data_IF_259703073668
#
_entry.id   IF_259703073668
#
_cell.length_a   1.000
_cell.length_b   1.000
_cell.length_c   1.000
_cell.angle_alpha   90.00
_cell.angle_beta   90.00
_cell.angle_gamma   90.00
#
_symmetry.space_group_name_H-M   'P 1'
#
loop_
_entity.id
_entity.type
_entity.pdbx_description
1 polymer ?
#
# COMPACT_ATOMS: atom_id res chain seq x y z
N UNK A 1 3.95 -14.60 -8.57
CA UNK A 1 4.10 -14.45 -7.26
C UNK A 1 3.80 -12.65 -7.13
N UNK A 2 4.33 -11.87 -8.23
CA UNK A 2 4.37 -10.67 -7.79
C UNK A 2 2.82 -10.00 -8.22
N UNK A 3 1.93 -10.46 -8.61
CA UNK A 3 0.76 -10.33 -9.24
C UNK A 3 -0.40 -10.10 -8.27
N UNK A 4 -0.22 -10.70 -7.18
CA UNK A 4 -1.33 -11.17 -5.71
C UNK A 4 -1.11 -9.51 -5.01
N UNK A 5 -1.84 -8.64 -4.78
CA UNK A 5 -1.77 -7.52 -4.23
C UNK A 5 -2.63 -7.97 -2.70
N UNK A 6 -2.20 -7.47 -1.75
CA UNK A 6 -2.44 -7.92 -0.05
C UNK A 6 -2.88 -6.48 0.53
N UNK A 7 -3.60 -6.24 1.88
CA UNK A 7 -3.80 -5.29 1.79
C UNK A 7 -2.85 -4.44 2.41
N UNK A 8 -1.75 -4.62 3.22
CA UNK A 8 -0.74 -3.45 3.70
C UNK A 8 -0.33 -2.44 2.22
N UNK A 9 -0.24 -1.88 2.73
CA UNK A 9 0.34 -0.77 1.73
C UNK A 9 1.85 0.37 2.33
N UNK A 10 2.72 -0.03 1.24
CA UNK A 10 3.87 0.83 1.38
C UNK A 10 4.07 2.43 1.54
N UNK A 11 5.28 2.78 1.86
CA UNK A 11 5.33 4.27 2.36
C UNK A 11 4.94 4.94 1.00
N UNK A 12 5.64 4.74 0.18
CA UNK A 12 4.52 5.21 -1.27
C UNK A 12 3.32 5.07 -1.49
N UNK A 13 1.94 4.22 -0.75
CA UNK A 13 0.84 4.26 -0.91
C UNK A 13 0.39 2.89 -1.71
N UNK A 14 1.33 2.43 -2.41
CA UNK A 14 0.91 1.13 -3.39
C UNK A 14 0.86 -0.26 -2.46
N UNK A 15 0.20 -1.26 -2.49
CA UNK A 15 -0.42 -2.05 -1.85
C UNK A 15 1.86 -3.22 -2.01
N UNK A 16 1.45 -4.07 -0.95
CA UNK A 16 2.31 -5.00 -0.94
C UNK A 16 2.15 -5.94 -1.24
N UNK A 17 2.73 -6.59 -2.75
CA UNK A 17 2.78 -8.27 -3.04
C UNK A 17 3.30 -9.33 -2.30
N UNK A 18 2.25 -10.56 -3.10
CA UNK A 18 2.72 -11.87 -1.76
C UNK A 18 4.43 -11.60 -2.27
N UNK A 19 5.01 -11.38 -2.98
CA UNK A 19 6.10 -11.67 -3.48
C UNK A 19 7.53 -10.73 -2.72
N UNK A 20 6.66 -9.61 -2.22
CA UNK A 20 7.46 -8.92 -1.30
C UNK A 20 7.68 -9.27 0.05
N UNK A 21 6.28 -9.71 0.61
CA UNK A 21 5.46 -10.24 1.60
C UNK A 21 6.62 -11.31 2.08
N UNK A 22 6.40 -12.45 1.20
CA UNK A 22 7.38 -13.56 1.20
C UNK A 22 8.98 -13.35 1.50
N UNK A 23 9.52 -12.36 0.71
CA UNK A 23 11.09 -11.78 1.07
C UNK A 23 10.85 -11.56 2.65
N UNK A 24 9.67 -10.71 2.68
CA UNK A 24 10.46 -9.84 4.06
C UNK A 24 9.89 -10.86 5.15
N UNK A 25 9.16 -12.20 4.73
CA UNK A 25 9.68 -12.68 5.82
C UNK A 25 10.47 -13.80 6.04
N UNK A 26 11.03 -14.14 4.71
CA UNK A 26 12.38 -15.05 4.39
C UNK A 26 13.59 -14.46 5.03
N UNK A 27 13.68 -12.94 5.25
CA UNK A 27 14.42 -12.26 5.47
C UNK A 27 14.64 -11.85 6.97
N UNK A 28 13.13 -11.65 7.82
CA UNK A 28 13.15 -11.38 9.23
C UNK A 28 12.78 -12.54 9.86
N UNK A 29 12.55 -13.51 9.44
CA UNK A 29 12.21 -14.93 10.13
C UNK A 29 13.45 -15.44 11.06
N UNK A 30 14.19 -15.37 10.21
CA UNK A 30 15.86 -16.06 10.86
C UNK A 30 16.21 -15.36 11.38
N UNK A 31 16.25 -13.72 12.09
CA UNK A 31 16.79 -12.25 12.50
C UNK A 31 16.17 -12.84 14.09
N UNK A 32 14.67 -12.86 13.86
CA UNK A 32 14.03 -13.10 15.00
C UNK A 32 14.38 -14.41 15.70
N UNK A 33 14.21 -15.50 14.98
CA UNK A 33 14.64 -17.01 15.54
C UNK A 33 16.00 -16.81 16.14
N UNK A 34 17.30 -15.66 15.62
CA UNK A 34 18.26 -15.62 16.68
C UNK A 34 18.18 -15.42 17.48
N UNK A 35 17.85 -13.93 17.88
CA UNK A 35 17.38 -13.27 18.38
C UNK A 35 17.08 -13.58 19.79
N UNK A 36 15.76 -14.61 19.69
CA UNK A 36 14.58 -14.69 20.45
C UNK A 36 14.45 -16.29 20.85
N UNK A 37 15.01 -17.07 19.57
CA UNK A 37 14.24 -18.71 19.74
C UNK A 37 15.44 -19.20 19.05
N UNK A 38 16.48 -19.34 19.60
CA UNK A 38 18.02 -19.85 19.11
C UNK A 38 17.82 -21.42 18.77
N UNK A 39 16.69 -22.21 19.66
CA UNK A 39 16.96 -23.50 19.82
C UNK A 39 16.13 -23.99 18.16
N UNK A 40 15.29 -23.16 17.52
CA UNK A 40 14.67 -23.13 16.48
C UNK A 40 15.47 -24.01 15.42
N UNK A 41 15.40 -24.74 14.56
CA UNK A 41 16.48 -24.90 13.37
C UNK A 41 15.87 -24.26 12.11
N UNK A 42 17.13 -23.25 11.65
CA UNK A 42 17.29 -22.25 10.69
C UNK A 42 16.69 -22.79 9.34
N UNK A 43 17.63 -23.95 9.07
CA UNK A 43 17.11 -24.59 8.00
C UNK A 43 15.82 -24.68 7.59
N UNK A 44 15.20 -25.39 8.22
CA UNK A 44 13.30 -25.32 8.18
C UNK A 44 12.96 -24.01 8.73
N UNK A 45 13.45 -23.14 9.41
CA UNK A 45 12.91 -21.84 9.51
C UNK A 45 12.74 -20.54 7.90
N UNK A 46 13.93 -21.11 7.39
CA UNK A 46 13.92 -20.97 5.93
C UNK A 46 13.07 -21.33 4.64
N UNK A 47 13.02 -22.94 5.06
CA UNK A 47 12.47 -23.61 4.35
C UNK A 47 10.90 -22.85 4.27
N UNK A 48 10.40 -23.14 5.84
CA UNK A 48 9.09 -22.71 6.16
C UNK A 48 8.48 -21.34 5.59
N UNK A 49 9.24 -20.28 5.61
CA UNK A 49 9.21 -19.15 5.11
C UNK A 49 9.20 -18.47 3.86
N UNK A 50 9.94 -19.56 3.27
CA UNK A 50 9.85 -19.33 1.43
C UNK A 50 8.76 -19.84 1.11
N UNK A 51 8.30 -21.60 1.90
CA UNK A 51 6.76 -21.86 1.23
C UNK A 51 5.67 -21.41 1.61
N UNK A 52 5.57 -20.48 2.36
CA UNK A 52 4.14 -20.19 3.34
C UNK A 52 3.02 -19.60 2.48
N UNK A 53 3.34 -19.18 1.50
CA UNK A 53 1.71 -18.23 0.66
C UNK A 53 1.54 -19.46 -0.37
N UNK A 54 2.41 -20.03 -1.14
CA UNK A 54 2.23 -21.20 -2.37
C UNK A 54 0.86 -21.85 -2.38
N UNK A 55 0.11 -22.13 -0.82
CA UNK A 55 -1.05 -22.37 -1.27
C UNK A 55 -1.88 -21.11 -1.58
N UNK A 56 -2.08 -20.34 -0.81
CA UNK A 56 -2.74 -19.30 -0.88
C UNK A 56 -2.59 -18.40 -2.54
N UNK A 57 -1.58 -18.90 -3.10
CA UNK A 57 -1.40 -17.83 -4.08
C UNK A 57 -1.78 -19.13 -5.22
N UNK A 58 -1.99 -20.16 -5.32
CA UNK A 58 -2.92 -21.14 -5.96
C UNK A 58 -4.01 -21.20 -6.31
N UNK A 59 -4.29 -21.04 -4.91
CA UNK A 59 -6.03 -20.87 -4.44
C UNK A 59 -6.80 -19.58 -5.14
N UNK A 60 -5.95 -18.42 -4.66
CA UNK A 60 -6.48 -17.20 -5.13
C UNK A 60 -7.23 -16.35 -4.08
N UNK A 61 -6.81 -15.13 -3.26
CA UNK A 61 -7.88 -14.75 -2.31
C UNK A 61 -9.41 -14.72 -2.41
N UNK A 62 -9.82 -15.61 -1.95
CA UNK A 62 -11.43 -15.33 -2.44
C UNK A 62 -12.13 -14.65 -1.28
N UNK A 63 -12.54 -13.72 -1.58
CA UNK A 63 -13.30 -13.33 0.16
C UNK A 63 -14.30 -14.22 0.34
N UNK A 64 -14.68 -14.40 1.81
CA UNK A 64 -15.74 -15.51 2.09
C UNK A 64 -16.89 -15.17 2.97
N UNK A 65 -17.17 -13.43 2.36
CA UNK A 65 -18.23 -12.53 2.82
C UNK A 65 -19.26 -12.80 2.24
N UNK A 66 -20.19 -13.42 2.70
CA UNK A 66 -21.35 -13.44 1.78
C UNK A 66 -21.67 -14.84 0.87
N UNK A 67 -21.00 -15.52 1.13
CA UNK A 67 -21.23 -17.01 0.44
C UNK A 67 -22.12 -17.94 0.81
N UNK A 68 -23.52 -17.98 0.59
CA UNK A 68 -24.40 -19.78 0.48
C UNK A 68 -23.67 -20.76 1.04
N UNK A 69 -24.42 -21.25 1.91
CA UNK A 69 -23.74 -23.07 2.10
C UNK A 69 -23.29 -23.75 0.78
N UNK A 70 -24.01 -23.97 -0.45
CA UNK A 70 -23.45 -24.54 -1.68
C UNK A 70 -22.36 -23.40 -2.05
N UNK A 71 -22.52 -22.27 -2.12
CA UNK A 71 -21.23 -21.30 -2.46
C UNK A 71 -19.94 -22.05 -2.16
N UNK A 72 -19.68 -22.12 -0.74
CA UNK A 72 -19.10 -22.30 0.61
C UNK A 72 -18.58 -23.81 0.21
N UNK A 73 -19.20 -24.87 -0.52
CA UNK A 73 -18.99 -26.27 -0.53
C UNK A 73 -18.28 -26.43 -1.90
N UNK A 74 -18.35 -25.70 -3.11
CA UNK A 74 -18.05 -25.68 -4.09
C UNK A 74 -16.77 -24.34 -4.00
N UNK A 75 -16.51 -23.93 -3.37
CA UNK A 75 -15.32 -23.23 -3.44
C UNK A 75 -14.25 -23.74 -2.62
N UNK A 76 -14.46 -24.80 -1.43
CA UNK A 76 -14.33 -25.34 -0.37
C UNK A 76 -13.36 -27.11 -1.23
N UNK A 77 -14.33 -27.11 -2.86
CA UNK A 77 -13.36 -27.89 -3.93
C UNK A 77 -13.11 -27.38 -4.99
N UNK A 78 -12.89 -26.55 -5.18
CA UNK A 78 -12.05 -25.57 -6.05
C UNK A 78 -10.56 -25.44 -5.24
N UNK A 79 -10.55 -25.14 -3.95
CA UNK A 79 -9.50 -25.33 -3.22
C UNK A 79 -8.95 -26.34 -2.94
N UNK A 80 -9.49 -27.01 -2.90
CA UNK A 80 -8.90 -28.58 -2.30
C UNK A 80 -8.39 -28.50 -4.60
N UNK A 81 -8.94 -28.87 -5.07
CA UNK A 81 -8.46 -29.30 -6.79
C UNK A 81 -6.94 -27.67 -7.26
N UNK A 82 -7.23 -27.34 -6.64
CA UNK A 82 -6.23 -25.84 -7.09
C UNK A 82 -4.90 -26.39 -6.18
N UNK A 83 -5.25 -26.72 -4.66
CA UNK A 83 -4.01 -27.14 -4.07
C UNK A 83 -3.68 -28.62 -4.57
N UNK A 84 -4.46 -29.41 -5.10
CA UNK A 84 -4.28 -30.64 -5.49
C UNK A 84 -3.08 -30.35 -6.54
N UNK A 85 -3.39 -29.74 -7.43
CA UNK A 85 -2.78 -29.57 -8.68
C UNK A 85 -1.42 -28.40 -8.37
N UNK A 86 -1.38 -27.36 -7.69
CA UNK A 86 -0.18 -26.90 -7.39
C UNK A 86 0.81 -28.47 -6.54
N UNK A 87 0.73 -28.83 -5.47
CA UNK A 87 1.40 -30.13 -4.84
C UNK A 87 2.01 -30.82 -5.96
N UNK A 88 1.16 -31.35 -7.09
CA UNK A 88 1.67 -32.04 -8.18
C UNK A 88 2.81 -31.55 -9.21
N UNK A 89 2.61 -29.80 -9.13
CA UNK A 89 3.37 -29.21 -9.96
C UNK A 89 4.61 -28.63 -9.23
N UNK A 90 5.00 -28.72 -8.27
CA UNK A 90 6.05 -28.15 -6.93
C UNK A 90 6.99 -29.37 -7.38
N UNK A 91 8.24 -29.30 -7.30
CA UNK A 91 9.48 -29.96 -6.67
C UNK A 91 9.29 -30.95 -5.56
N UNK A 92 9.78 -31.59 -5.58
CA UNK A 92 9.74 -32.74 -4.44
C UNK A 92 10.34 -32.02 -2.55
N UNK A 93 10.82 -31.12 -3.06
CA UNK A 93 11.30 -30.49 -1.68
C UNK A 93 10.71 -29.37 -1.25
N UNK A 94 10.34 -28.84 -2.13
CA UNK A 94 8.77 -27.67 -2.22
C UNK A 94 8.07 -28.22 -1.53
N UNK A 95 7.52 -28.88 -2.21
CA UNK A 95 5.53 -30.36 -1.76
C UNK A 95 5.94 -30.47 -0.64
N UNK A 96 7.14 -31.59 -0.48
CA UNK A 96 7.91 -31.77 1.22
C UNK A 96 7.63 -30.45 2.36
N UNK A 97 8.17 -29.59 1.82
CA UNK A 97 8.34 -28.17 2.77
C UNK A 97 6.69 -27.57 3.30
N UNK A 98 6.02 -27.45 2.06
CA UNK A 98 4.97 -27.12 2.33
C UNK A 98 3.73 -27.74 2.70
N UNK A 99 4.21 -28.83 2.41
CA UNK A 99 3.22 -30.28 3.36
C UNK A 99 3.30 -29.97 4.59
N UNK A 100 4.73 -30.13 4.83
CA UNK A 100 5.56 -29.84 6.66
C UNK A 100 4.67 -28.43 7.24
N UNK A 101 4.80 -27.57 6.26
CA UNK A 101 4.85 -26.17 7.18
C UNK A 101 3.08 -26.26 7.34
N UNK A 102 2.12 -26.55 6.37
CA UNK A 102 0.88 -26.58 6.27
C UNK A 102 0.20 -27.62 7.69
N UNK A 103 0.45 -28.45 8.04
CA UNK A 103 0.16 -29.10 9.13
C UNK A 103 0.35 -28.14 10.62
N UNK A 104 1.57 -27.58 10.91
CA UNK A 104 1.50 -26.66 11.94
C UNK A 104 2.04 -27.20 12.66
N UNK A 105 2.40 -28.76 12.41
CA UNK A 105 2.95 -29.93 13.77
C UNK A 105 4.19 -29.29 14.73
N UNK A 106 5.15 -28.68 13.81
CA UNK A 106 6.38 -28.17 14.11
C UNK A 106 6.22 -26.91 15.18
N UNK A 107 7.51 -26.73 16.01
CA UNK A 107 7.77 -25.59 16.72
C UNK A 107 8.17 -24.41 15.18
N UNK A 108 8.61 -24.80 14.26
CA UNK A 108 9.56 -23.97 13.41
C UNK A 108 7.99 -23.53 12.19
N UNK A 109 7.25 -24.58 12.24
CA UNK A 109 5.91 -23.70 11.52
C UNK A 109 4.93 -23.35 12.02
N UNK A 110 4.85 -23.45 13.04
CA UNK A 110 4.42 -21.97 14.33
C UNK A 110 4.76 -20.72 14.60
N UNK A 111 6.04 -21.02 14.43
CA UNK A 111 7.01 -19.68 14.76
C UNK A 111 6.92 -18.85 13.54
N UNK A 112 6.96 -19.64 12.15
CA UNK A 112 7.16 -18.67 10.45
C UNK A 112 5.90 -18.28 10.61
N UNK A 113 4.31 -18.88 11.13
CA UNK A 113 3.33 -18.56 11.29
C UNK A 113 2.93 -17.28 11.97
N UNK A 114 3.62 -17.67 13.12
CA UNK A 114 3.42 -16.55 14.30
C UNK A 114 3.96 -15.04 13.72
N UNK A 115 5.51 -14.91 13.40
CA UNK A 115 6.66 -14.29 12.61
C UNK A 115 5.12 -13.70 11.29
N UNK A 116 4.82 -14.22 10.44
CA UNK A 116 3.80 -13.98 9.04
C UNK A 116 2.72 -13.22 9.44
N UNK A 117 1.81 -13.44 10.65
CA UNK A 117 0.91 -12.56 11.56
C UNK A 117 1.51 -11.26 12.05
N UNK A 118 2.96 -10.84 12.41
CA UNK A 118 3.77 -10.01 12.36
C UNK A 118 3.63 -8.92 11.87
N UNK A 119 4.19 -9.41 10.69
CA UNK A 119 4.41 -8.41 9.30
C UNK A 119 3.30 -7.83 8.88
N UNK A 120 2.23 -7.40 9.10
CA UNK A 120 1.18 -6.74 8.46
C UNK A 120 1.32 -5.58 9.67
N UNK A 121 1.45 -5.69 11.05
CA UNK A 121 1.09 -4.55 11.59
C UNK A 121 2.54 -3.63 11.73
N UNK A 122 3.86 -4.74 11.03
CA UNK A 122 5.17 -4.13 11.11
C UNK A 122 5.13 -3.13 10.19
N UNK A 123 4.24 -3.78 8.84
CA UNK A 123 4.37 -2.85 7.26
C UNK A 123 2.93 -1.46 7.87
N UNK A 124 2.39 -1.50 8.53
CA UNK A 124 1.35 -0.35 8.84
C UNK A 124 2.20 0.34 9.48
N UNK A 125 3.49 0.47 10.63
CA UNK A 125 3.65 1.28 11.22
C UNK A 125 5.02 2.15 10.08
N UNK A 126 5.73 1.48 9.27
CA UNK A 126 6.27 1.72 8.55
C UNK A 126 6.27 2.68 6.78
N UNK A 127 4.49 2.20 6.81
CA UNK A 127 3.74 2.39 5.35
C UNK A 127 2.83 3.62 5.83
N UNK A 128 1.54 3.20 4.96
CA UNK A 128 0.46 4.03 4.84
C UNK A 128 -0.48 3.20 5.72
N UNK A 129 -0.40 2.36 6.76
CA UNK A 129 -1.09 1.90 8.11
C UNK A 129 -2.52 2.45 8.07
N UNK A 130 -2.40 4.12 8.46
CA UNK A 130 -3.24 5.03 9.45
C UNK A 130 -4.54 4.82 7.85
N UNK A 131 -4.18 4.74 6.69
CA UNK A 131 -4.76 4.50 5.13
C UNK A 131 -5.70 3.08 5.02
N UNK A 132 -4.83 2.01 4.98
CA UNK A 132 -4.99 1.28 5.37
C UNK A 132 -5.82 0.82 6.64
N UNK A 133 -6.34 1.11 7.71
CA UNK A 133 -7.31 0.77 8.62
C UNK A 133 -8.57 1.39 8.42
N UNK A 134 -8.24 2.74 8.01
CA UNK A 134 -9.36 3.92 7.17
C UNK A 134 -10.15 3.10 6.01
N UNK A 135 -9.59 2.85 4.88
CA UNK A 135 -10.09 2.78 3.42
C UNK A 135 -10.46 1.09 4.04
N UNK A 136 -9.43 0.12 4.11
CA UNK A 136 -10.01 -1.30 4.04
C UNK A 136 -10.70 -2.04 5.44
N UNK A 137 -10.68 -1.20 6.80
CA UNK A 137 -10.96 -1.84 7.78
C UNK A 137 -12.16 -0.88 8.13
N UNK A 138 -12.22 0.59 7.61
CA UNK A 138 -13.04 1.09 8.18
C UNK A 138 -13.28 1.77 9.52
N UNK A 139 -12.34 1.75 10.01
CA UNK A 139 -12.00 2.44 11.60
C UNK A 139 -12.06 3.92 10.99
N UNK A 140 -12.53 4.26 12.06
CA UNK A 140 -13.01 5.59 11.98
C UNK A 140 -12.29 6.97 13.02
N UNK A 141 -11.65 5.86 14.34
CA UNK A 141 -11.21 7.11 15.44
C UNK A 141 -9.78 5.85 16.19
N UNK A 142 -9.64 6.39 17.32
CA UNK A 142 -8.52 5.87 18.05
C UNK A 142 -9.18 4.42 18.78
N UNK A 143 -10.54 4.74 19.07
CA UNK A 143 -10.71 3.41 20.15
C UNK A 143 -11.53 2.67 19.62
N UNK A 144 -12.03 2.99 18.15
CA UNK A 144 -12.37 1.58 17.10
C UNK A 144 -11.18 0.99 16.88
N UNK A 145 -9.68 1.44 17.04
CA UNK A 145 -8.17 0.71 16.34
C UNK A 145 -8.11 -0.11 17.92
N UNK A 146 -7.92 0.73 18.76
CA UNK A 146 -7.91 -0.44 20.28
C UNK A 146 -8.42 -1.13 20.34
N UNK A 147 -9.88 -1.18 20.18
CA UNK A 147 -10.47 -2.38 20.38
C UNK A 147 -10.64 -3.47 19.41
N UNK A 148 -9.88 -2.48 17.85
CA UNK A 148 -10.07 -3.96 17.26
C UNK A 148 -8.49 -4.77 17.47
N UNK A 149 -7.12 -4.07 18.03
CA UNK A 149 -5.98 -4.26 17.93
C UNK A 149 -6.22 -5.54 19.79
N UNK A 150 -6.86 -4.68 20.45
CA UNK A 150 -7.49 -5.78 21.56
C UNK A 150 -7.81 -7.08 21.28
N UNK A 151 -8.66 -7.33 20.08
CA UNK A 151 -8.46 -8.67 20.05
C UNK A 151 -7.78 -9.33 19.10
N UNK A 152 -7.14 -9.05 18.19
CA UNK A 152 -5.74 -9.65 17.92
C UNK A 152 -5.07 -9.51 18.37
N UNK A 153 -4.49 -8.87 19.83
CA UNK A 153 -3.31 -9.45 20.20
C UNK A 153 -3.73 -10.72 21.57
N UNK A 154 -5.24 -10.64 22.08
CA UNK A 154 -6.08 -11.78 22.72
C UNK A 154 -5.81 -12.70 21.81
N UNK A 155 -6.62 -12.55 20.69
CA UNK A 155 -6.17 -14.03 19.71
C UNK A 155 -4.54 -15.16 19.04
N UNK A 156 -4.20 -13.63 19.11
CA UNK A 156 -2.57 -13.88 18.93
C UNK A 156 -1.63 -14.69 19.74
N UNK A 157 -2.26 -13.85 21.14
CA UNK A 157 -1.64 -14.39 22.80
C UNK A 157 -1.99 -15.89 22.87
N UNK A 158 -3.18 -16.13 22.60
CA UNK A 158 -4.21 -17.39 22.54
C UNK A 158 -3.56 -18.21 21.78
N UNK A 159 -3.22 -17.73 20.38
CA UNK A 159 -3.03 -19.09 19.31
C UNK A 159 -1.04 -19.35 20.11
N UNK A 160 -0.50 -18.34 19.89
CA UNK A 160 0.99 -18.28 20.06
C UNK A 160 1.85 -18.24 21.50
N UNK A 161 1.09 -17.36 22.08
CA UNK A 161 1.43 -16.95 23.41
C UNK A 161 2.25 -17.59 24.37
N UNK A 162 1.65 -19.71 24.45
CA UNK A 162 2.82 -20.09 25.63
C UNK A 162 3.55 -20.98 24.42
N UNK A 163 4.06 -20.41 23.13
CA UNK A 163 4.86 -21.11 22.94
C UNK A 163 6.12 -20.02 22.51
N UNK A 164 5.81 -18.99 22.15
CA UNK A 164 6.34 -17.78 21.64
C UNK A 164 5.79 -16.68 22.67
N UNK A 165 5.86 -16.32 23.85
CA UNK A 165 6.06 -15.38 24.57
C UNK A 165 6.68 -14.22 24.34
N UNK A 166 7.43 -14.26 23.87
CA UNK A 166 8.39 -12.85 23.11
C UNK A 166 7.94 -12.61 22.17
N UNK A 167 7.53 -13.27 21.23
CA UNK A 167 6.78 -12.86 19.85
C UNK A 167 5.17 -11.77 20.39
N UNK A 168 4.38 -12.62 21.08
CA UNK A 168 3.17 -12.25 21.47
C UNK A 168 3.41 -10.78 22.22
N UNK A 169 4.48 -10.97 23.00
CA UNK A 169 5.03 -9.23 23.30
C UNK A 169 5.22 -8.32 22.61
N UNK A 170 6.38 -8.80 21.58
CA UNK A 170 6.39 -7.90 20.28
C UNK A 170 5.01 -7.51 19.44
N UNK A 171 4.06 -8.47 18.90
CA UNK A 171 3.38 -8.13 18.54
C UNK A 171 2.35 -7.20 19.21
N UNK A 172 1.75 -7.24 20.84
CA UNK A 172 0.94 -6.27 21.18
C UNK A 172 1.88 -4.43 21.11
N UNK A 173 3.47 -4.80 21.56
CA UNK A 173 4.40 -3.27 21.56
C UNK A 173 4.31 -2.56 20.38
N UNK A 174 4.09 -3.60 19.09
CA UNK A 174 4.04 -3.28 17.67
C UNK A 174 2.47 -2.41 17.59
N UNK A 175 1.21 -2.92 17.73
CA UNK A 175 0.15 -2.39 17.88
C UNK A 175 0.07 -1.40 18.71
N UNK A 176 0.43 -0.96 19.99
CA UNK A 176 0.19 -0.05 20.70
C UNK A 176 1.45 0.92 20.10
N UNK A 177 2.47 0.68 19.09
CA UNK A 177 2.68 1.85 18.50
C UNK A 177 1.84 1.95 17.57
N UNK A 178 1.22 1.75 16.36
CA UNK A 178 0.82 2.13 15.61
C UNK A 178 -0.49 2.87 15.93
N UNK A 179 -0.90 2.39 17.06
CA UNK A 179 -2.03 3.59 18.05
C UNK A 179 -1.38 4.77 17.86
N UNK A 180 0.09 4.72 18.49
CA UNK A 180 0.27 5.86 18.65
C UNK A 180 0.75 7.12 17.93
N UNK A 181 1.64 6.23 16.38
CA UNK A 181 1.33 7.00 15.45
C UNK A 181 -0.14 7.13 14.52
N UNK A 182 -0.89 6.34 14.85
CA UNK A 182 -2.58 6.98 14.37
C UNK A 182 -3.12 8.08 15.14
N UNK A 183 -2.79 8.21 15.99
CA UNK A 183 -3.17 9.53 17.18
C UNK A 183 -2.38 10.65 16.95
N UNK A 184 -1.35 10.59 16.45
CA UNK A 184 -0.17 11.57 15.89
C UNK A 184 -0.86 12.03 14.26
N UNK A 185 -0.92 11.35 13.27
CA UNK A 185 -1.18 11.83 12.48
C UNK A 185 -2.79 12.36 12.61
N UNK A 186 -3.86 11.81 13.31
CA UNK A 186 -4.76 12.19 13.40
C UNK A 186 -5.02 14.28 13.52
N UNK A 187 -4.57 14.01 14.88
CA UNK A 187 -3.63 15.28 15.69
C UNK A 187 -3.06 16.12 14.91
N UNK A 188 -2.20 15.81 13.90
CA UNK A 188 -1.72 16.81 12.69
C UNK A 188 -2.75 17.18 11.77
N UNK A 189 -4.02 16.20 11.26
CA UNK A 189 -4.91 16.32 10.50
C UNK A 189 -5.87 17.29 11.32
N UNK A 190 -6.23 16.88 12.37
CA UNK A 190 -6.96 18.62 13.21
C UNK A 190 -6.51 19.71 13.28
N UNK A 191 -5.10 19.79 13.59
CA UNK A 191 -4.76 21.23 13.38
C UNK A 191 -4.09 22.20 12.17
N UNK A 192 -3.63 21.00 11.00
CA UNK A 192 -4.17 21.27 9.34
C UNK A 192 -5.70 21.41 9.06
N UNK A 193 -6.61 22.91 8.69
CA UNK A 193 -7.38 22.80 7.93
C UNK A 193 -7.26 21.97 6.60
N UNK A 194 -8.18 21.01 6.18
CA UNK A 194 -7.38 20.05 5.54
C UNK A 194 -7.04 20.81 3.84
N UNK A 195 -6.27 20.69 3.43
CA UNK A 195 -5.29 20.48 2.22
C UNK A 195 -4.99 18.99 1.99
N UNK A 196 -5.99 18.04 1.25
CA UNK A 196 -5.47 16.55 1.17
C UNK A 196 -3.56 16.73 0.67
N UNK A 197 -2.44 16.54 1.55
CA UNK A 197 -1.86 16.39 1.98
C UNK A 197 -1.58 14.81 0.52
N UNK A 198 -0.98 14.99 -1.31
CA UNK A 198 -0.95 13.94 -1.12
C UNK A 198 -0.05 13.23 -1.42
N UNK A 199 0.94 12.01 -1.03
CA UNK A 199 2.06 11.49 -0.61
C UNK A 199 2.82 11.42 -1.98
N UNK A 200 2.52 12.23 -2.93
CA UNK A 200 3.95 11.96 -4.09
C UNK A 200 4.39 13.66 -3.83
N UNK A 201 5.60 13.77 -3.35
CA UNK A 201 6.32 14.51 -4.32
C UNK A 201 6.68 14.19 -5.56
N UNK A 202 5.74 14.12 -6.17
CA UNK A 202 5.39 13.34 -7.83
C UNK A 202 7.33 13.88 -7.72
N UNK A 203 8.62 13.25 -8.46
CA UNK A 203 9.26 13.61 -8.87
C UNK A 203 9.08 13.36 -9.98
N UNK A 204 8.80 14.50 -10.81
CA UNK A 204 8.44 14.91 -12.36
C UNK A 204 9.86 14.87 -12.98
N UNK A 205 9.47 13.70 -13.87
CA UNK A 205 10.13 13.33 -14.95
C UNK A 205 10.23 13.97 -16.04
N UNK A 206 11.14 14.97 -16.85
CA UNK A 206 10.37 15.87 -17.89
C UNK A 206 10.67 14.49 -19.55
N UNK A 207 9.57 13.88 -19.66
CA UNK A 207 9.86 13.19 -20.93
C UNK A 207 9.74 14.13 -22.22
N UNK A 208 10.19 13.74 -22.58
CA UNK A 208 10.32 14.33 -24.71
C UNK A 208 10.19 13.55 -25.38
N UNK A 209 9.03 13.70 -26.22
CA UNK A 209 8.37 12.62 -27.25
C UNK A 209 8.79 13.26 -28.47
N UNK A 210 9.30 12.68 -29.54
CA UNK A 210 9.65 12.68 -30.55
C UNK A 210 8.23 12.81 -31.53
N UNK A 211 7.39 13.03 -31.87
CA UNK A 211 6.65 13.27 -32.68
C UNK A 211 6.78 13.36 -34.18
N UNK A 212 6.54 11.99 -34.55
CA UNK A 212 6.24 11.69 -36.52
C UNK A 212 5.37 12.67 -36.72
N UNK A 213 5.19 13.45 -37.29
CA UNK A 213 3.91 14.06 -37.91
C UNK A 213 3.49 13.86 -38.88
N UNK A 214 4.00 12.57 -39.70
CA UNK A 214 3.29 12.30 -41.02
C UNK A 214 2.93 10.85 -40.13
N UNK A 215 2.43 10.48 -38.96
CA UNK A 215 1.84 9.42 -38.27
C UNK A 215 0.48 10.28 -37.36
N UNK A 216 0.32 11.40 -37.51
CA UNK A 216 -0.55 11.87 -36.69
C UNK A 216 -1.68 11.21 -37.07
N UNK A 217 -2.74 10.90 -35.90
CA UNK A 217 -4.12 10.60 -36.31
C UNK A 217 -5.31 11.81 -37.11
N UNK A 218 -5.60 11.16 -38.25
CA UNK A 218 -6.60 12.36 -39.14
C UNK A 218 -7.79 12.75 -38.49
N UNK A 219 -8.32 12.38 -37.31
CA UNK A 219 -9.29 12.64 -36.20
C UNK A 219 -9.24 13.26 -34.87
N UNK A 220 -8.04 13.62 -34.94
CA UNK A 220 -7.49 14.38 -33.32
C UNK A 220 -8.46 15.10 -32.37
N UNK A 221 -9.45 15.58 -33.26
CA UNK A 221 -10.42 16.33 -32.52
C UNK A 221 -11.66 15.89 -32.08
N UNK A 222 -11.92 14.55 -32.18
CA UNK A 222 -13.30 13.75 -31.95
C UNK A 222 -11.98 13.24 -30.84
N UNK A 223 -11.37 12.93 -30.29
CA UNK A 223 -10.98 12.11 -28.99
C UNK A 223 -11.32 13.39 -27.72
N UNK A 224 -11.24 12.52 -27.03
CA UNK A 224 -11.97 13.05 -25.37
C UNK A 224 -10.67 14.12 -25.28
N UNK A 225 -10.90 15.71 -24.72
CA UNK A 225 -10.21 16.36 -24.41
C UNK A 225 -11.04 17.77 -23.68
N UNK A 226 -9.59 18.21 -23.21
CA UNK A 226 -10.67 19.45 -21.75
C UNK A 226 -9.72 20.52 -21.74
N UNK A 227 -10.13 22.01 -22.27
CA UNK A 227 -9.56 23.04 -22.21
C UNK A 227 -8.89 23.51 -20.81
N UNK A 228 -7.93 24.12 -20.95
CA UNK A 228 -7.32 23.98 -19.64
C UNK A 228 -6.57 25.86 -19.93
N UNK A 229 -7.41 26.89 -19.29
CA UNK A 229 -6.94 28.60 -19.01
C UNK A 229 -5.86 27.94 -17.87
N UNK A 230 -4.32 28.74 -18.34
CA UNK A 230 -3.35 28.46 -17.09
C UNK A 230 -2.93 30.34 -17.04
N UNK A 231 -2.28 30.58 -15.48
CA UNK A 231 -1.94 31.89 -15.24
C UNK A 231 -0.47 31.32 -14.49
N UNK A 232 0.53 31.78 -14.99
CA UNK A 232 1.85 32.20 -14.25
C UNK A 232 1.89 33.45 -12.83
N UNK A 233 1.83 33.22 -11.76
CA UNK A 233 1.87 34.04 -10.50
C UNK A 233 3.82 33.92 -10.26
N UNK A 234 4.17 33.58 -10.58
CA UNK A 234 5.86 33.16 -10.54
C UNK A 234 6.27 32.43 -11.16
N UNK A 235 7.65 32.71 -12.11
CA UNK A 235 8.74 31.58 -12.73
C UNK A 235 9.74 32.79 -12.97
N UNK A 236 10.61 31.80 -12.52
CA UNK A 236 11.94 31.79 -12.22
C UNK A 236 13.09 31.20 -13.20
N UNK A 237 13.79 31.61 -13.13
CA UNK A 237 15.30 31.46 -13.75
C UNK A 237 15.72 29.39 -13.68
N UNK A 238 15.37 29.61 -12.33
CA UNK A 238 15.96 28.33 -11.42
C UNK A 238 15.11 26.87 -12.33
N UNK A 239 13.70 27.69 -13.10
CA UNK A 239 13.04 26.80 -13.12
C UNK A 239 11.39 26.46 -12.16
N UNK A 240 11.73 26.98 -10.63
CA UNK A 240 10.59 27.38 -10.20
C UNK A 240 9.44 27.95 -10.74
N UNK A 241 8.56 27.23 -10.58
CA UNK A 241 6.79 28.10 -10.82
C UNK A 241 6.26 28.58 -9.82
N UNK A 242 4.79 29.03 -10.13
CA UNK A 242 4.13 28.97 -9.15
C UNK A 242 2.21 29.29 -10.27
N UNK A 243 1.62 28.70 -10.33
CA UNK A 243 0.51 29.09 -11.33
C UNK A 243 -0.84 28.26 -10.59
N UNK A 244 -1.56 29.48 -11.37
CA UNK A 244 -3.67 29.02 -11.32
C UNK A 244 -3.76 28.50 -12.44
N UNK A 245 -4.86 27.52 -12.56
CA UNK A 245 -5.33 26.47 -13.57
C UNK A 245 -6.90 26.85 -13.38
N UNK A 246 -7.69 26.86 -14.59
CA UNK A 246 -9.31 26.56 -14.71
C UNK A 246 -8.46 25.64 -15.83
N UNK A 247 -9.71 24.46 -15.26
CA UNK A 247 -10.30 23.13 -16.29
C UNK A 247 -11.26 23.82 -16.73
N UNK A 248 -11.20 22.85 -18.31
CA UNK A 248 -13.06 23.00 -19.57
C UNK A 248 -14.31 22.81 -18.43
N UNK A 249 -14.23 21.83 -17.50
CA UNK A 249 -15.56 21.81 -16.72
C UNK A 249 -16.27 22.81 -15.90
N UNK A 250 -15.25 24.18 -16.25
CA UNK A 250 -15.46 25.48 -15.06
C UNK A 250 -16.02 25.11 -13.63
N UNK A 251 -15.60 23.85 -13.08
CA UNK A 251 -15.39 23.63 -12.04
C UNK A 251 -14.02 23.54 -10.60
N UNK A 252 -13.24 22.65 -11.74
CA UNK A 252 -12.21 22.62 -11.44
C UNK A 252 -11.23 23.69 -10.94
N UNK A 253 -10.39 24.02 -9.65
CA UNK A 253 -10.08 25.17 -10.11
C UNK A 253 -7.96 24.78 -9.59
N UNK A 254 -7.16 24.56 -9.71
CA UNK A 254 -5.85 24.54 -9.04
C UNK A 254 -4.86 25.98 -8.88
N UNK A 255 -4.08 25.48 -7.70
CA UNK A 255 -2.83 26.30 -7.65
C UNK A 255 -1.65 25.54 -7.53
N UNK A 256 -0.76 25.34 -8.45
CA UNK A 256 0.53 24.45 -8.32
C UNK A 256 1.90 25.39 -8.25
N UNK A 257 2.70 24.74 -6.76
CA UNK A 257 3.89 25.05 -6.69
C UNK A 257 4.89 24.12 -7.00
N UNK A 258 5.86 24.64 -7.72
CA UNK A 258 7.02 23.75 -8.45
C UNK A 258 8.12 24.67 -7.88
N UNK A 259 9.62 23.80 -7.35
CA UNK A 259 10.40 24.32 -6.52
C UNK A 259 11.61 24.15 -7.94
N UNK A 260 12.52 24.91 -7.91
CA UNK A 260 13.83 25.50 -8.83
C UNK A 260 14.38 23.92 -8.20
N UNK A 261 15.16 23.70 -9.95
CA UNK A 261 15.57 22.21 -10.38
C UNK A 261 16.27 22.08 -11.83
N UNK A 262 16.46 21.46 -12.07
CA UNK A 262 17.12 20.73 -13.64
C UNK A 262 16.36 19.15 -13.93
N UNK A 263 16.74 18.16 -13.03
CA UNK A 263 16.07 17.01 -13.50
C UNK A 263 14.94 16.39 -13.03
N UNK A 264 15.15 17.06 -11.16
CA UNK A 264 14.14 16.61 -9.96
C UNK A 264 13.63 17.64 -9.47
N UNK A 265 11.97 17.73 -9.64
CA UNK A 265 11.75 18.78 -8.69
C UNK A 265 10.31 18.40 -8.12
N UNK A 266 10.30 19.40 -7.00
CA UNK A 266 9.07 19.30 -5.98
C UNK A 266 7.77 19.85 -6.84
N UNK A 267 7.10 19.08 -6.62
CA UNK A 267 5.70 19.59 -7.53
C UNK A 267 4.68 19.77 -6.38
N UNK A 268 3.84 20.53 -6.52
CA UNK A 268 2.71 20.52 -5.24
C UNK A 268 1.63 21.14 -5.86
N UNK A 269 0.33 20.94 -6.29
CA UNK A 269 -0.89 20.74 -6.91
C UNK A 269 -2.01 20.79 -5.76
N UNK A 270 -2.53 22.29 -5.06
CA UNK A 270 -3.49 22.22 -4.63
C UNK A 270 -4.71 22.72 -5.60
N UNK A 271 -5.52 22.15 -4.53
CA UNK A 271 -7.05 22.58 -5.13
C UNK A 271 -8.08 23.64 -4.80
N UNK A 272 -7.86 24.89 -5.24
CA UNK A 272 -8.40 25.77 -4.89
C UNK A 272 -9.77 26.32 -5.18
N UNK A 273 -10.43 27.23 -4.71
CA UNK A 273 -12.24 27.20 -5.24
C UNK A 273 -12.29 28.36 -5.77
N UNK A 274 -13.31 28.36 -6.59
CA UNK A 274 -13.99 29.78 -7.43
C UNK A 274 -12.98 30.88 -6.75
N UNK A 275 -13.72 31.43 -5.87
CA UNK A 275 -13.23 32.79 -5.11
C UNK A 275 -11.93 33.35 -5.28
N UNK A 276 -11.25 31.75 -4.71
CA UNK A 276 -9.28 31.62 -4.65
C UNK A 276 -8.88 31.93 -5.99
N UNK A 277 -9.45 31.63 -6.99
CA UNK A 277 -8.86 31.83 -8.35
C UNK A 277 -9.13 33.14 -8.71
N UNK A 278 -10.66 33.49 -8.73
CA UNK A 278 -10.93 34.67 -9.00
C UNK A 278 -9.72 36.16 -8.59
N UNK A 279 -9.48 35.88 -7.10
CA UNK A 279 -8.57 36.55 -6.74
C UNK A 279 -7.61 36.95 -7.32
N UNK A 280 -6.77 35.78 -7.86
CA UNK A 280 -5.06 35.29 -7.92
C UNK A 280 -5.19 35.82 -9.71
N UNK A 281 -5.94 35.14 -10.50
CA UNK A 281 -6.23 35.16 -12.07
C UNK A 281 -5.76 36.73 -12.67
N UNK A 282 -6.33 37.61 -11.79
CA UNK A 282 -5.84 39.31 -12.31
C UNK A 282 -3.98 39.19 -12.17
N UNK A 283 -3.67 38.60 -11.14
CA UNK A 283 -2.18 38.89 -11.17
C UNK A 283 -1.27 38.37 -12.05
N UNK A 284 -1.83 37.03 -12.44
CA UNK A 284 -1.34 36.60 -13.90
C UNK A 284 -1.46 37.25 -15.17
N UNK A 285 -1.87 38.69 -15.00
CA UNK A 285 -2.30 39.25 -16.76
C UNK A 285 -0.64 39.75 -17.40
N UNK A 286 -0.78 39.28 -18.60
CA UNK A 286 0.61 38.92 -19.37
C UNK A 286 1.31 37.47 -19.65
N UNK A 287 0.91 36.80 -18.33
CA UNK A 287 1.77 35.21 -18.22
C UNK A 287 0.57 34.53 -18.36
N UNK A 288 -0.17 34.50 -19.40
CA UNK A 288 -1.11 33.45 -19.44
C UNK A 288 -0.82 32.48 -20.75
N UNK A 289 -1.62 31.20 -20.80
CA UNK A 289 -1.39 30.52 -21.66
C UNK A 289 -3.02 29.59 -21.62
N UNK A 290 -3.67 29.44 -22.97
CA UNK A 290 -4.81 28.64 -23.30
C UNK A 290 -4.81 27.04 -23.79
N UNK A 291 -5.11 26.13 -23.73
CA UNK A 291 -4.35 24.92 -24.42
C UNK A 291 -5.74 24.20 -24.31
N UNK A 292 -5.52 22.92 -25.31
CA UNK A 292 -6.32 21.79 -25.18
C UNK A 292 -5.59 20.95 -24.93
N UNK A 293 -5.64 19.73 -23.81
CA UNK A 293 -5.32 18.56 -23.57
C UNK A 293 -6.25 17.34 -23.75
#
# INVERSE_FOLDING_TARGET
>A
MADVVRVPRRPGGERENDAEHSWSLAALAPELRACLYPRLDNDTVQQFATVHELLEIATGDVATFDLTPVQLSIKQQNEQQAAHTLLQRLPPVMRQGLERYEAQNTPEARFVRAVDKILPVAMDIVGQGVRVVEEDYGIKNLAELQAAHDKLIESFTQRFGTEFPELAELYANLAYHFETCYAQEKSSDMMSSHVPERPNQLKEVERKFLVNLDKIPADIDSYDHIDISQGYLAHSSDGSETRVRRFGDGQRFELTVKSGGTVVRDEQNIIINEATFASLWPLTKGKRIEKTR
#
